data_IF_337929091393
#
_entry.id   IF_337929091393
#
_cell.length_a   1.000
_cell.length_b   1.000
_cell.length_c   1.000
_cell.angle_alpha   90.00
_cell.angle_beta   90.00
_cell.angle_gamma   90.00
#
_symmetry.space_group_name_H-M   'P 1'
#
loop_
_entity.id
_entity.type
_entity.pdbx_description
1 polymer ?
#
# COMPACT_ATOMS: atom_id res chain seq x y z
N UNK A 1 15.14 9.34 -1.32
CA UNK A 1 14.61 7.58 -0.66
C UNK A 1 14.56 7.06 -1.74
N UNK A 2 13.06 7.33 -2.25
CA UNK A 2 12.39 6.48 -3.12
C UNK A 2 11.49 7.40 -4.51
N UNK A 3 11.35 6.18 -5.58
CA UNK A 3 10.74 7.53 -6.86
C UNK A 3 9.85 6.20 -7.63
N UNK A 4 8.49 6.76 -8.07
CA UNK A 4 7.92 6.77 -8.95
C UNK A 4 8.62 6.35 -10.50
N UNK A 5 8.35 4.99 -10.95
CA UNK A 5 9.22 4.28 -12.40
C UNK A 5 8.40 3.28 -12.56
N UNK A 6 8.21 3.08 -14.21
CA UNK A 6 7.26 2.30 -14.98
C UNK A 6 8.08 0.71 -14.08
N UNK A 7 7.34 0.41 -13.94
CA UNK A 7 7.28 -1.85 -13.40
C UNK A 7 7.30 -2.46 -13.95
N UNK A 8 8.02 -3.76 -13.77
CA UNK A 8 8.08 -4.90 -14.50
C UNK A 8 7.21 -5.49 -13.99
N UNK A 9 6.74 -5.61 -12.96
CA UNK A 9 5.22 -6.53 -12.28
C UNK A 9 3.82 -5.73 -12.56
N UNK A 10 3.51 -4.53 -12.80
CA UNK A 10 2.64 -3.73 -13.25
C UNK A 10 3.01 -2.39 -13.53
N UNK A 11 2.17 -1.77 -14.47
CA UNK A 11 2.38 -0.36 -14.92
C UNK A 11 3.19 0.37 -14.04
N UNK A 12 3.19 1.06 -13.12
CA UNK A 12 4.03 2.27 -12.51
C UNK A 12 4.04 1.31 -10.57
N UNK A 13 5.33 1.43 -10.16
CA UNK A 13 5.35 0.91 -8.98
C UNK A 13 6.79 2.35 -8.45
N UNK A 14 7.13 1.56 -6.89
CA UNK A 14 7.75 2.41 -6.23
C UNK A 14 9.25 1.76 -6.13
N UNK A 15 10.09 2.69 -6.70
CA UNK A 15 11.24 2.19 -6.50
C UNK A 15 12.53 3.08 -5.40
N UNK A 16 13.52 2.46 -4.55
CA UNK A 16 14.28 2.99 -4.07
C UNK A 16 15.26 3.54 -4.44
N UNK A 17 16.01 4.70 -4.61
CA UNK A 17 17.05 5.45 -4.69
C UNK A 17 18.14 5.24 -4.17
N UNK A 18 18.54 4.43 -2.83
CA UNK A 18 19.13 4.25 -2.25
C UNK A 18 18.87 3.09 -1.34
N UNK A 19 19.96 2.38 -0.61
CA UNK A 19 19.49 1.21 0.12
C UNK A 19 18.98 1.95 1.55
N UNK A 20 17.93 1.10 1.77
CA UNK A 20 16.94 1.47 2.51
C UNK A 20 17.58 0.35 3.88
N UNK A 21 18.32 0.75 5.38
CA UNK A 21 17.86 -0.55 5.66
C UNK A 21 16.68 -1.10 6.43
N UNK A 22 16.79 -2.11 6.90
CA UNK A 22 15.64 -2.62 7.75
C UNK A 22 14.96 -1.62 8.79
N UNK A 23 13.98 -1.79 9.11
CA UNK A 23 13.31 -1.19 9.81
C UNK A 23 12.72 0.34 10.19
N UNK A 24 13.11 0.70 8.80
CA UNK A 24 12.71 2.63 8.39
C UNK A 24 11.70 2.57 8.21
N UNK A 25 10.88 3.73 8.78
CA UNK A 25 9.86 4.04 8.44
C UNK A 25 9.73 5.24 6.91
N UNK A 26 9.48 4.74 5.77
CA UNK A 26 9.76 5.63 4.31
C UNK A 26 9.08 6.57 4.40
N UNK A 27 7.55 6.53 4.62
CA UNK A 27 6.66 7.66 4.72
C UNK A 27 5.67 7.96 5.69
N UNK A 28 4.87 8.32 6.14
CA UNK A 28 3.61 8.54 6.79
C UNK A 28 2.64 9.26 5.94
N UNK A 29 1.42 9.05 5.25
CA UNK A 29 0.55 9.87 4.87
C UNK A 29 -0.83 9.79 4.99
N UNK A 30 -2.07 10.90 5.00
CA UNK A 30 -3.18 10.87 5.25
C UNK A 30 -4.50 10.12 4.27
N UNK A 31 -4.79 9.14 5.23
CA UNK A 31 -5.83 8.43 4.49
C UNK A 31 -7.14 8.67 4.00
N UNK A 32 -7.93 8.97 3.38
CA UNK A 32 -9.30 9.71 2.80
C UNK A 32 -10.10 8.17 2.79
N UNK A 33 -11.26 8.22 3.99
CA UNK A 33 -11.55 7.12 4.27
C UNK A 33 -12.94 7.40 3.13
N UNK A 34 -13.27 6.79 2.79
CA UNK A 34 -14.48 6.76 1.69
C UNK A 34 -15.99 5.75 2.36
N UNK A 35 -17.14 6.45 2.84
CA UNK A 35 -17.94 5.47 3.44
C UNK A 35 -18.44 4.17 2.76
N UNK A 36 -18.93 3.25 3.67
CA UNK A 36 -19.09 2.10 2.72
C UNK A 36 -20.59 2.20 1.88
N UNK A 37 -21.66 3.05 2.15
CA UNK A 37 -22.58 3.17 1.05
C UNK A 37 -22.18 4.11 -0.21
N UNK A 38 -20.79 4.84 -0.19
CA UNK A 38 -20.32 5.17 -1.53
C UNK A 38 -18.90 4.27 -2.26
N UNK A 39 -18.99 3.13 -1.67
CA UNK A 39 -18.51 1.86 -2.27
C UNK A 39 -18.34 1.24 -3.96
N UNK A 40 -19.83 0.89 -3.77
CA UNK A 40 -20.45 0.92 -4.92
C UNK A 40 -20.43 1.64 -6.29
N UNK A 41 -20.26 3.13 -5.65
CA UNK A 41 -20.04 4.08 -7.06
C UNK A 41 -18.11 3.87 -7.42
N UNK A 42 -17.31 3.59 -6.19
CA UNK A 42 -15.71 3.37 -6.49
C UNK A 42 -15.62 2.04 -7.10
N UNK A 43 -16.32 1.10 -6.74
CA UNK A 43 -16.21 0.10 -7.66
C UNK A 43 -16.09 0.17 -9.38
N UNK A 44 -16.62 0.96 -9.42
CA UNK A 44 -17.13 1.37 -10.75
C UNK A 44 -15.97 1.98 -11.42
N UNK A 45 -14.44 3.09 -10.93
CA UNK A 45 -13.45 3.11 -11.41
C UNK A 45 -12.00 2.64 -10.55
N UNK A 46 -11.47 3.03 -11.38
CA UNK A 46 -9.82 2.83 -11.73
C UNK A 46 -9.32 2.65 -10.26
N UNK A 47 -10.09 3.88 -9.51
CA UNK A 47 -9.63 4.23 -7.79
C UNK A 47 -10.01 3.09 -7.46
N UNK A 48 -10.54 2.43 -7.66
CA UNK A 48 -11.18 0.88 -6.34
C UNK A 48 -9.98 0.11 -6.46
N UNK A 49 -8.75 -0.10 -7.09
CA UNK A 49 -7.79 -0.77 -7.44
C UNK A 49 -6.61 -0.16 -6.54
N UNK A 50 -6.52 1.05 -5.79
CA UNK A 50 -6.12 2.08 -5.28
C UNK A 50 -6.45 1.55 -3.77
N UNK A 51 -7.64 1.30 -3.21
CA UNK A 51 -7.92 1.60 -2.01
C UNK A 51 -7.61 0.01 -1.07
N UNK A 52 -7.72 0.54 0.33
CA UNK A 52 -7.78 -0.63 0.93
C UNK A 52 -8.80 -0.89 1.77
N UNK A 53 -9.81 -1.94 2.48
CA UNK A 53 -10.40 -1.86 3.55
C UNK A 53 -10.28 -1.91 4.41
N UNK A 54 -11.10 -0.27 5.12
CA UNK A 54 -10.91 0.53 6.21
C UNK A 54 -11.66 -0.18 7.66
N UNK A 55 -12.56 -0.34 7.69
CA UNK A 55 -13.41 -1.28 8.85
C UNK A 55 -14.07 -2.20 8.17
N UNK A 56 -14.79 -2.60 9.13
CA UNK A 56 -16.06 -3.74 9.13
C UNK A 56 -17.26 -3.02 8.25
N UNK A 57 -17.63 -1.84 7.99
CA UNK A 57 -18.84 -1.43 7.78
C UNK A 57 -18.39 -1.41 6.52
N UNK A 58 -17.86 -1.44 5.24
CA UNK A 58 -17.31 -1.39 4.25
C UNK A 58 -16.75 -0.32 3.61
N UNK A 59 -16.31 0.66 4.41
CA UNK A 59 -15.29 1.54 4.36
C UNK A 59 -14.48 1.34 3.53
N UNK A 60 -13.62 2.17 2.78
CA UNK A 60 -12.37 2.12 1.94
C UNK A 60 -11.32 2.63 2.02
N UNK A 61 -9.94 3.01 2.65
CA UNK A 61 -9.15 3.66 3.08
C UNK A 61 -8.08 3.93 1.63
N UNK A 62 -8.19 5.04 0.99
CA UNK A 62 -7.12 5.87 0.02
C UNK A 62 -6.26 6.13 0.53
N UNK A 63 -4.87 5.89 0.63
CA UNK A 63 -3.65 6.41 0.89
C UNK A 63 -3.12 7.55 0.61
N UNK A 64 -3.14 9.07 1.13
CA UNK A 64 -2.93 10.14 -0.32
C UNK A 64 -1.33 10.07 0.10
N UNK A 65 -0.58 9.35 -0.58
CA UNK A 65 0.69 9.68 -0.59
C UNK A 65 0.89 8.02 -1.69
N UNK A 66 2.38 8.28 -2.25
CA UNK A 66 3.55 7.64 -2.88
C UNK A 66 2.90 6.45 -2.88
N UNK A 67 2.85 5.96 -1.89
CA UNK A 67 2.54 4.27 -1.10
C UNK A 67 2.13 3.95 -1.84
N UNK A 68 0.26 4.47 -2.54
CA UNK A 68 -0.44 4.02 -3.55
C UNK A 68 0.33 3.64 -4.32
N UNK A 69 0.99 3.96 -5.05
CA UNK A 69 1.81 3.26 -5.91
C UNK A 69 2.53 2.05 -5.89
N UNK A 70 2.87 1.21 -4.42
CA UNK A 70 3.41 -0.04 -4.39
C UNK A 70 2.84 -1.14 -5.01
N UNK A 71 3.41 -1.82 -5.73
CA UNK A 71 2.95 -3.05 -6.49
C UNK A 71 2.93 -4.31 -4.91
N UNK A 72 1.76 -5.27 -5.05
CA UNK A 72 1.97 -6.09 -4.35
C UNK A 72 3.11 -7.16 -4.76
N UNK A 73 3.41 -7.83 -3.79
CA UNK A 73 3.99 -9.21 -3.97
C UNK A 73 3.91 -10.01 -2.60
N UNK A 74 4.19 -11.31 -3.28
CA UNK A 74 3.91 -12.40 -2.01
C UNK A 74 5.06 -12.37 -1.11
N UNK A 75 6.25 -11.93 -1.51
CA UNK A 75 7.31 -11.58 -0.69
C UNK A 75 7.81 -10.27 -0.62
N UNK A 76 7.29 -9.39 0.00
CA UNK A 76 6.81 -8.27 0.06
C UNK A 76 8.43 -7.79 1.32
N UNK A 77 9.14 -6.55 0.68
CA UNK A 77 10.24 -5.91 1.04
C UNK A 77 9.61 -4.72 2.00
N UNK A 78 8.51 -4.30 2.48
CA UNK A 78 7.79 -3.31 2.82
C UNK A 78 6.59 -3.61 3.68
N UNK A 79 5.89 -2.97 4.58
CA UNK A 79 4.64 -3.24 4.79
C UNK A 79 4.36 -2.16 5.06
N UNK A 80 2.57 -1.96 4.79
CA UNK A 80 1.96 -0.89 5.23
C UNK A 80 0.92 -0.40 6.30
N UNK A 81 1.40 0.39 7.24
CA UNK A 81 0.61 0.27 8.53
C UNK A 81 -0.54 0.72 8.80
N UNK A 82 -1.75 0.37 8.95
CA UNK A 82 -2.98 1.66 8.76
C UNK A 82 -3.21 1.75 10.79
N UNK A 83 -3.63 2.83 10.66
CA UNK A 83 -4.00 3.74 12.00
C UNK A 83 -4.97 4.16 12.02
N UNK A 84 -6.05 3.57 12.37
CA UNK A 84 -7.15 4.42 12.43
C UNK A 84 -7.53 5.27 13.29
N UNK A 85 -7.28 5.44 14.72
CA UNK A 85 -6.78 6.59 15.28
C UNK A 85 -6.86 7.82 14.68
N UNK A 86 -6.02 7.87 13.90
CA UNK A 86 -5.42 8.96 13.22
C UNK A 86 -5.75 9.20 11.78
N UNK A 87 -6.83 7.92 10.74
CA UNK A 87 -6.18 8.12 9.69
C UNK A 87 -5.68 8.37 9.24
N UNK A 88 -4.27 7.22 9.25
CA UNK A 88 -2.73 8.04 8.18
C UNK A 88 -2.66 6.26 8.15
N UNK A 89 -1.65 6.27 7.29
CA UNK A 89 -1.15 5.07 7.19
C UNK A 89 0.85 5.50 6.93
N UNK A 90 1.53 4.02 7.71
CA UNK A 90 3.00 4.33 7.72
C UNK A 90 3.58 3.03 6.46
N UNK A 91 4.10 3.51 5.79
CA UNK A 91 5.35 2.75 4.82
C UNK A 91 6.48 2.52 6.09
N UNK A 92 6.67 0.85 6.28
CA UNK A 92 7.66 0.83 6.82
C UNK A 92 8.54 -0.26 5.73
N UNK A 93 9.87 -0.53 5.83
CA UNK A 93 10.93 -1.69 5.38
C UNK A 93 10.63 -2.59 5.93
N UNK A 94 10.33 -3.44 5.81
CA UNK A 94 10.46 -5.15 6.23
C UNK A 94 11.77 -5.71 6.77
N UNK A 95 12.88 -5.37 5.45
CA UNK A 95 14.37 -5.70 5.17
C UNK A 95 14.77 -4.66 4.34
N UNK A 96 16.15 -5.20 4.23
CA UNK A 96 17.01 -4.08 3.51
C UNK A 96 16.87 -3.84 2.58
N UNK A 97 16.23 -2.94 1.59
CA UNK A 97 16.17 -2.68 0.35
C UNK A 97 17.43 -1.99 -0.83
N UNK A 98 17.68 -2.61 -1.81
CA UNK A 98 18.66 -2.07 -2.48
C UNK A 98 18.39 -1.29 -3.38
N UNK A 99 19.46 -0.14 -3.73
CA UNK A 99 18.96 1.11 -4.51
C UNK A 99 18.40 0.65 -5.66
N UNK A 100 17.56 0.72 -6.67
CA UNK A 100 17.09 0.53 -7.68
C UNK A 100 15.85 -0.77 -7.61
N UNK A 101 15.82 -1.13 -6.07
CA UNK A 101 15.14 -2.21 -5.95
C UNK A 101 13.41 -1.36 -5.58
N UNK A 102 12.57 -2.84 -6.41
CA UNK A 102 11.06 -2.21 -6.14
C UNK A 102 10.54 -2.27 -4.67
N UNK A 103 9.78 -1.19 -4.45
CA UNK A 103 9.27 -1.53 -2.78
C UNK A 103 8.09 -1.84 -3.37
N UNK A 104 7.72 -2.72 -2.26
CA UNK A 104 6.79 -3.73 -2.67
C UNK A 104 6.15 -4.22 -1.43
N UNK A 105 4.69 -3.80 -1.55
CA UNK A 105 3.76 -4.14 -0.29
C UNK A 105 2.94 -5.38 0.16
N UNK A 106 2.71 -6.60 0.95
CA UNK A 106 1.24 -6.90 0.80
C UNK A 106 0.03 -6.89 0.95
N UNK A 107 -0.92 -6.63 0.50
CA UNK A 107 -2.19 -6.23 0.69
C UNK A 107 -2.97 -6.55 1.84
N UNK A 108 -2.10 -7.49 2.70
CA UNK A 108 -3.16 -7.99 4.54
C UNK A 108 -2.48 -6.86 5.07
N UNK A 109 -3.63 -6.94 6.14
CA UNK A 109 -3.78 -5.64 7.06
C UNK A 109 -2.41 -4.91 7.68
N UNK A 110 -1.59 -6.10 8.18
CA UNK A 110 -1.03 -5.85 9.17
C UNK A 110 0.52 -6.94 8.90
N UNK A 111 0.90 -6.89 6.99
CA UNK A 111 2.03 -7.71 6.95
C UNK A 111 1.75 -8.98 7.32
N UNK A 112 0.94 -9.29 7.86
CA UNK A 112 0.95 -11.13 8.51
C UNK A 112 -0.28 -11.82 8.89
N UNK A 113 -1.26 -10.78 9.03
CA UNK A 113 -2.90 -11.57 9.00
C UNK A 113 -3.38 -11.95 7.65
N UNK A 114 -4.66 -12.14 8.05
CA UNK A 114 -5.46 -12.51 6.84
C UNK A 114 -5.77 -11.41 5.96
N UNK A 115 -5.61 -11.87 4.54
CA UNK A 115 -6.46 -10.41 3.89
C UNK A 115 -7.50 -9.73 3.79
N UNK A 116 -8.32 -8.92 4.32
CA UNK A 116 -9.42 -8.35 4.18
C UNK A 116 -10.31 -8.16 3.10
N UNK A 117 -9.67 -8.94 1.93
CA UNK A 117 -10.21 -8.52 0.14
C UNK A 117 -9.08 -9.69 -0.69
N UNK A 118 -9.92 -9.81 -1.77
CA UNK A 118 -9.21 -10.77 -2.43
C UNK A 118 -8.26 -9.99 -3.10
N UNK A 119 -7.05 -11.00 -3.04
CA UNK A 119 -5.65 -10.42 -4.19
C UNK A 119 -6.02 -11.35 -5.32
N UNK A 120 -5.62 -10.83 -6.15
CA UNK A 120 -5.40 -11.77 -7.55
C UNK A 120 -4.12 -11.89 -7.48
N UNK A 121 -3.55 -13.01 -7.33
CA UNK A 121 -2.27 -13.68 -7.37
C UNK A 121 -1.79 -13.48 -8.98
N UNK A 122 -1.00 -13.38 -9.15
CA UNK A 122 -0.15 -13.66 -10.62
C UNK A 122 0.94 -14.52 -10.42
#
# INVERSE_FOLDING_TARGET
MYEVRASAVAGRGLFATQIIPAGTLLMEAPVLVVPGSQRPALQETLVDDYVYEWDDDGSAGLVLGVSSMCNHSPDPNAYLWLVPDTETAELWSLREIAEDEEITVSYRADGGGELWFDVVDD
#
